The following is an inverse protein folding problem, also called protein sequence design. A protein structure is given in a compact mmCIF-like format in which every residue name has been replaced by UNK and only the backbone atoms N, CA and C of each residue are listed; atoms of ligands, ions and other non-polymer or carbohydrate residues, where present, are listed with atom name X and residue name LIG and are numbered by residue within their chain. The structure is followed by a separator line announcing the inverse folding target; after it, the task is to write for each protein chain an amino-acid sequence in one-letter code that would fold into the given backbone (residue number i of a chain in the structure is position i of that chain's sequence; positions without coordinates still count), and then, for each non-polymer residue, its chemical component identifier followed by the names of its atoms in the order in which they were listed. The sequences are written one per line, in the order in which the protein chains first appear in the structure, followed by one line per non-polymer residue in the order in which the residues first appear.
data_IF_504783116697
#
_entry.id   IF_504783116697
#
_cell.length_a   1.000
_cell.length_b   1.000
_cell.length_c   1.000
_cell.angle_alpha   90.00
_cell.angle_beta   90.00
_cell.angle_gamma   90.00
#
_symmetry.space_group_name_H-M   'P 1'
#
loop_
_entity.id
_entity.type
_entity.pdbx_description
1 polymer ?
#
# COMPACT_ATOMS: atom_id res chain seq x y z
N UNK A 1 6.00 -6.00 -109.98
CA UNK A 1 6.65 -6.91 -108.67
C UNK A 1 7.87 -6.19 -107.73
N UNK A 2 8.10 -5.13 -108.35
CA UNK A 2 9.17 -3.88 -107.41
C UNK A 2 8.01 -3.30 -106.54
N UNK A 3 7.12 -2.78 -107.11
CA UNK A 3 5.83 -1.63 -106.14
C UNK A 3 5.64 -3.05 -104.98
N UNK A 4 5.37 -4.24 -105.79
CA UNK A 4 4.46 -5.10 -104.72
C UNK A 4 5.70 -5.03 -103.26
N UNK A 5 6.61 -5.42 -103.52
CA UNK A 5 7.63 -5.88 -102.56
C UNK A 5 7.75 -4.27 -101.70
N UNK A 6 8.18 -3.26 -102.25
CA UNK A 6 7.97 -2.03 -101.56
C UNK A 6 7.14 -1.78 -100.66
N UNK A 7 5.94 -2.35 -100.93
CA UNK A 7 4.24 -2.10 -99.71
C UNK A 7 4.41 -2.85 -98.94
N UNK A 8 5.03 -4.41 -98.98
CA UNK A 8 5.12 -5.61 -98.45
C UNK A 8 6.16 -4.60 -96.89
N UNK A 9 7.33 -4.45 -97.88
CA UNK A 9 8.60 -3.97 -96.19
C UNK A 9 8.07 -2.79 -96.22
N UNK A 10 7.37 -1.81 -96.22
CA UNK A 10 6.41 -0.45 -95.74
C UNK A 10 5.50 -1.05 -94.51
N UNK A 11 4.63 -2.10 -94.89
CA UNK A 11 3.80 -2.58 -94.35
C UNK A 11 4.73 -3.39 -92.66
N UNK A 12 5.48 -4.08 -93.39
CA UNK A 12 6.56 -4.95 -92.21
C UNK A 12 6.81 -3.96 -91.53
N UNK A 13 7.61 -2.82 -91.87
CA UNK A 13 8.39 -1.84 -90.89
C UNK A 13 7.27 -1.39 -89.87
N UNK A 14 5.77 -1.26 -90.80
CA UNK A 14 5.03 -0.33 -89.66
C UNK A 14 4.42 -1.20 -88.77
N UNK A 15 4.23 -2.56 -89.06
CA UNK A 15 4.04 -3.41 -88.23
C UNK A 15 5.43 -3.56 -86.77
N UNK A 16 6.34 -3.38 -87.63
CA UNK A 16 8.11 -3.47 -86.54
C UNK A 16 7.85 -2.23 -85.49
N UNK A 17 7.47 -1.37 -86.12
CA UNK A 17 7.57 0.50 -85.22
C UNK A 17 6.44 -0.07 -84.09
N UNK A 18 5.07 -0.26 -84.86
CA UNK A 18 3.89 -0.38 -83.46
C UNK A 18 4.25 -1.73 -82.68
N UNK A 19 4.88 -2.74 -83.44
CA UNK A 19 5.20 -3.71 -81.88
C UNK A 19 6.28 -3.13 -81.22
N UNK A 20 7.24 -2.32 -81.49
CA UNK A 20 8.20 -1.64 -80.82
C UNK A 20 7.84 -0.86 -79.73
N UNK A 21 6.41 -0.02 -80.27
CA UNK A 21 5.75 1.17 -79.19
C UNK A 21 5.62 0.43 -78.75
N UNK A 22 4.46 -0.42 -78.80
CA UNK A 22 3.90 -1.19 -77.50
C UNK A 22 4.17 -2.22 -76.98
N UNK A 23 5.93 -2.62 -76.51
CA UNK A 23 6.97 -2.94 -75.90
C UNK A 23 7.96 -1.69 -75.26
N UNK A 24 7.91 -1.05 -75.72
CA UNK A 24 8.52 0.20 -75.13
C UNK A 24 7.04 0.78 -73.77
N UNK A 25 5.73 0.42 -74.21
CA UNK A 25 4.44 1.08 -72.91
C UNK A 25 4.57 0.02 -72.27
N UNK A 26 4.40 -1.21 -72.99
CA UNK A 26 4.10 -2.71 -71.60
C UNK A 26 5.82 -2.60 -70.57
N UNK A 27 6.63 -2.20 -71.36
CA UNK A 27 7.98 -1.78 -70.07
C UNK A 27 7.53 -0.54 -68.57
N UNK A 28 7.16 0.46 -69.75
CA UNK A 28 7.34 1.65 -68.28
C UNK A 28 5.84 0.94 -67.57
N UNK A 29 4.45 0.43 -68.27
CA UNK A 29 3.97 -0.22 -67.41
C UNK A 29 4.66 -1.06 -66.74
N UNK A 30 5.48 -1.76 -66.82
CA UNK A 30 6.37 -2.81 -66.07
C UNK A 30 6.79 -1.88 -64.96
N UNK A 31 7.97 -0.60 -64.98
CA UNK A 31 8.41 -0.16 -64.13
C UNK A 31 8.12 0.66 -63.26
N UNK A 32 6.42 1.01 -63.90
CA UNK A 32 5.53 1.76 -62.71
C UNK A 32 4.98 0.89 -61.53
N UNK A 33 4.72 -0.40 -62.00
CA UNK A 33 4.03 -1.57 -61.57
C UNK A 33 5.35 -1.70 -60.26
N UNK A 34 6.32 -2.01 -60.82
CA UNK A 34 7.49 -1.91 -59.82
C UNK A 34 7.76 -1.16 -58.47
N UNK A 35 7.64 0.10 -59.14
CA UNK A 35 8.04 1.20 -58.12
C UNK A 35 6.50 0.96 -56.88
N UNK A 36 5.57 1.03 -57.69
CA UNK A 36 4.33 0.86 -56.56
C UNK A 36 4.24 -0.26 -55.41
N UNK A 37 4.84 -1.44 -55.80
CA UNK A 37 4.98 -1.99 -55.19
C UNK A 37 5.86 -1.92 -54.68
N UNK A 38 7.54 -1.16 -54.26
CA UNK A 38 8.41 -0.99 -53.72
C UNK A 38 7.88 0.42 -52.68
N UNK A 39 6.91 1.43 -53.01
CA UNK A 39 6.32 1.89 -52.07
C UNK A 39 5.54 1.52 -50.84
N UNK A 40 4.38 0.23 -51.79
CA UNK A 40 3.70 -0.52 -50.75
C UNK A 40 4.53 -1.58 -49.87
N UNK A 41 5.36 -2.03 -50.18
CA UNK A 41 6.46 -2.46 -49.06
C UNK A 41 7.46 -1.46 -48.16
N UNK A 42 7.71 -0.42 -48.80
CA UNK A 42 7.67 0.42 -47.50
C UNK A 42 7.06 1.07 -46.43
N UNK A 43 5.53 0.82 -46.77
CA UNK A 43 4.50 1.46 -46.37
C UNK A 43 4.09 0.51 -45.22
N UNK A 44 4.21 -0.94 -45.32
CA UNK A 44 4.15 -1.94 -44.69
C UNK A 44 5.41 -2.49 -43.82
N UNK A 45 6.33 -2.19 -44.62
CA UNK A 45 7.88 -2.36 -43.17
C UNK A 45 7.26 -0.66 -41.77
N UNK A 46 6.61 0.55 -42.41
CA UNK A 46 6.45 1.50 -41.75
C UNK A 46 5.13 1.09 -40.30
N UNK A 47 4.23 0.68 -41.39
CA UNK A 47 3.05 -0.06 -40.39
C UNK A 47 3.83 -1.25 -39.33
N UNK A 48 4.43 -1.91 -39.54
CA UNK A 48 5.08 -3.09 -38.48
C UNK A 48 5.81 -2.18 -37.29
N UNK A 49 6.68 -1.63 -37.83
CA UNK A 49 7.73 -0.50 -36.57
C UNK A 49 6.49 -0.14 -35.57
N UNK A 50 5.45 0.99 -36.13
CA UNK A 50 4.23 1.71 -35.56
C UNK A 50 3.64 0.42 -34.35
N UNK A 51 3.21 -0.35 -34.94
CA UNK A 51 2.87 -2.15 -34.11
C UNK A 51 3.79 -2.24 -33.32
N UNK A 52 5.28 -2.57 -33.69
CA UNK A 52 6.34 -2.90 -32.34
C UNK A 52 6.35 -1.60 -31.00
N UNK A 53 6.11 -0.53 -31.82
CA UNK A 53 6.51 0.65 -30.99
C UNK A 53 5.40 0.34 -29.94
N UNK A 54 4.16 0.57 -30.65
CA UNK A 54 2.50 0.45 -29.91
C UNK A 54 2.68 -0.67 -29.12
N UNK A 55 3.47 -1.99 -29.51
CA UNK A 55 3.26 -2.93 -28.38
C UNK A 55 4.14 -3.05 -27.37
N UNK A 56 5.15 -2.19 -27.62
CA UNK A 56 6.35 -2.15 -26.22
C UNK A 56 5.42 -0.82 -25.69
N UNK A 57 5.13 0.00 -25.68
CA UNK A 57 4.36 1.20 -25.30
C UNK A 57 3.53 0.26 -24.22
N UNK A 58 2.32 -0.61 -24.68
CA UNK A 58 1.23 -1.47 -24.00
C UNK A 58 2.14 -1.88 -22.80
N UNK A 59 3.74 -2.69 -23.41
CA UNK A 59 3.85 -3.65 -22.54
C UNK A 59 4.22 -2.70 -20.76
N UNK A 60 5.05 -1.85 -21.40
CA UNK A 60 5.44 -0.72 -20.25
C UNK A 60 4.41 -0.50 -19.12
N UNK A 61 2.98 0.27 -20.28
CA UNK A 61 1.96 0.35 -19.02
C UNK A 61 1.38 -0.38 -18.22
N UNK A 62 1.17 -1.97 -18.94
CA UNK A 62 1.00 -2.66 -18.17
C UNK A 62 1.84 -3.14 -16.92
N UNK A 63 3.06 -3.20 -17.07
CA UNK A 63 3.98 -3.20 -16.25
C UNK A 63 3.84 -1.96 -15.00
N UNK A 64 3.57 -1.09 -15.30
CA UNK A 64 3.37 -0.03 -14.25
C UNK A 64 2.13 -0.21 -14.36
N UNK A 65 1.06 -0.22 -14.28
CA UNK A 65 0.09 -0.78 -14.31
C UNK A 65 -0.09 -1.78 -12.48
N UNK A 66 0.69 -2.51 -13.42
CA UNK A 66 0.62 -4.05 -12.27
C UNK A 66 1.74 -3.66 -10.94
N UNK A 67 2.65 -2.93 -10.99
CA UNK A 67 3.05 -1.85 -9.75
C UNK A 67 2.92 -0.96 -9.27
N UNK A 68 1.60 -0.42 -9.53
CA UNK A 68 0.46 0.50 -8.58
C UNK A 68 -0.18 -0.25 -7.75
N UNK A 69 -1.32 -1.80 -8.81
CA UNK A 69 -1.93 -2.27 -8.55
C UNK A 69 -1.16 -3.24 -6.94
N UNK A 70 0.36 -3.58 -7.08
CA UNK A 70 1.13 -4.67 -6.01
C UNK A 70 1.17 -2.92 -4.85
N UNK A 71 1.29 -2.13 -5.07
CA UNK A 71 1.89 -0.80 -4.14
C UNK A 71 0.39 -0.44 -3.54
N UNK A 72 -0.89 -0.49 -4.03
CA UNK A 72 -2.05 -0.28 -3.64
C UNK A 72 -2.74 -1.13 -2.29
N UNK A 73 -1.76 -2.52 -2.79
CA UNK A 73 -2.70 -3.95 -1.85
C UNK A 73 -1.45 -3.57 -0.81
N UNK A 74 -0.17 -3.32 -0.32
CA UNK A 74 0.54 -3.04 -0.16
C UNK A 74 0.16 -1.70 1.37
N UNK A 75 -0.08 -0.68 0.81
CA UNK A 75 -1.30 0.26 1.46
C UNK A 75 -2.52 -0.44 2.08
N UNK A 76 -2.85 -1.21 1.61
CA UNK A 76 -4.23 -1.68 2.17
C UNK A 76 -4.11 -2.59 3.01
N UNK A 77 -2.71 -3.52 3.19
CA UNK A 77 -2.23 -4.37 4.15
C UNK A 77 -1.73 -3.87 5.38
N UNK A 78 -0.93 -2.51 4.76
CA UNK A 78 -0.16 -2.08 5.90
C UNK A 78 -1.42 -0.59 6.80
N UNK A 79 -2.87 -0.53 6.15
CA UNK A 79 -3.89 -0.29 6.67
C UNK A 79 -4.69 -0.86 7.83
N UNK A 80 -4.48 -2.00 7.64
CA UNK A 80 -5.33 -3.22 8.31
C UNK A 80 -4.34 -3.45 9.42
N UNK A 81 -2.88 -3.56 9.38
CA UNK A 81 -1.94 -4.11 10.40
C UNK A 81 -2.22 -2.45 11.46
N UNK A 82 -2.00 -1.43 10.90
CA UNK A 82 -2.46 -0.33 11.62
C UNK A 82 -3.44 -0.02 13.05
N UNK A 83 -4.75 -0.69 12.21
CA UNK A 83 -6.14 -0.92 12.78
C UNK A 83 -5.74 -2.23 13.97
N UNK A 84 -5.31 -3.54 13.31
CA UNK A 84 -5.77 -4.50 14.46
C UNK A 84 -4.21 -3.85 15.71
N UNK A 85 -3.13 -3.58 15.33
CA UNK A 85 -2.48 -3.06 16.21
C UNK A 85 -3.10 -1.95 17.43
N UNK A 86 -3.67 -0.91 16.68
CA UNK A 86 -4.67 0.02 17.11
C UNK A 86 -5.44 -0.65 18.40
N UNK A 87 -6.31 -1.52 18.03
CA UNK A 87 -7.38 -2.58 18.91
C UNK A 87 -6.62 -2.98 19.76
N UNK A 88 -5.31 -3.61 19.64
CA UNK A 88 -4.83 -4.60 20.72
C UNK A 88 -4.23 -3.37 21.64
N UNK A 89 -3.70 -2.48 21.40
CA UNK A 89 -3.29 -1.07 22.25
C UNK A 89 -4.34 -0.53 23.14
N UNK A 90 -5.62 -0.42 22.27
CA UNK A 90 -6.59 0.39 23.05
C UNK A 90 -6.95 -0.94 24.00
N UNK A 91 -7.14 -2.08 23.78
CA UNK A 91 -7.72 -3.09 25.15
C UNK A 91 -6.80 -3.18 25.97
N UNK A 92 -5.23 -3.04 25.85
CA UNK A 92 -4.23 -3.02 27.20
C UNK A 92 -4.45 -1.87 27.92
N UNK A 93 -4.38 -0.56 27.35
CA UNK A 93 -4.95 0.72 27.77
C UNK A 93 -5.87 -0.04 29.12
N UNK A 94 -6.97 -0.33 28.11
CA UNK A 94 -8.50 -0.12 29.02
C UNK A 94 -7.79 -0.85 29.89
N UNK A 95 -7.32 -2.08 29.79
CA UNK A 95 -6.75 -3.24 30.91
C UNK A 95 -5.70 -2.47 32.44
N UNK A 96 -4.71 -1.47 31.72
CA UNK A 96 -4.27 -0.94 32.76
C UNK A 96 -5.22 0.21 33.30
N UNK A 97 -5.88 0.66 32.91
CA UNK A 97 -6.75 1.57 33.78
C UNK A 97 -7.39 0.54 34.79
N UNK A 98 -8.15 -0.69 34.36
CA UNK A 98 -8.90 -1.46 35.27
C UNK A 98 -7.42 -2.17 36.64
N UNK A 99 -6.27 -2.11 36.27
CA UNK A 99 -5.49 -2.37 36.96
C UNK A 99 -4.89 -1.10 37.84
N UNK A 100 -5.23 0.19 37.53
CA UNK A 100 -5.13 1.39 38.69
C UNK A 100 -5.85 1.41 39.16
N UNK A 101 -7.52 0.36 39.10
CA UNK A 101 -8.24 0.73 39.73
C UNK A 101 -8.32 -0.25 40.94
N UNK A 102 -7.98 -1.56 40.84
CA UNK A 102 -7.67 -2.11 41.35
C UNK A 102 -6.44 -1.65 42.80
N UNK A 103 -5.23 -1.00 41.91
CA UNK A 103 -4.43 -0.31 43.12
C UNK A 103 -4.91 0.49 43.73
N UNK A 104 -5.64 1.51 43.59
CA UNK A 104 -7.06 2.64 44.29
C UNK A 104 -7.60 2.01 45.35
N UNK A 105 -8.33 1.30 44.45
CA UNK A 105 -9.21 0.16 45.47
C UNK A 105 -8.31 -0.59 46.85
N UNK A 106 -7.25 -1.48 46.99
CA UNK A 106 -6.55 -1.79 47.58
C UNK A 106 -5.84 -0.64 48.34
N UNK A 107 -5.13 0.49 47.71
CA UNK A 107 -4.77 1.64 48.69
C UNK A 107 -5.80 2.23 49.42
N UNK A 108 -6.83 2.14 49.36
CA UNK A 108 -7.97 2.61 50.50
C UNK A 108 -8.24 1.75 51.45
N UNK A 109 -8.10 0.71 50.65
CA UNK A 109 -9.01 -0.41 51.90
C UNK A 109 -7.87 -0.79 52.89
N UNK A 110 -6.38 -0.61 53.00
CA UNK A 110 -5.29 -0.31 53.49
C UNK A 110 -5.51 0.65 54.30
N UNK A 111 -5.62 1.99 53.44
CA UNK A 111 -5.70 3.11 54.45
C UNK A 111 -6.80 3.14 55.40
N UNK A 112 -8.56 2.58 55.07
CA UNK A 112 -9.23 2.25 56.11
C UNK A 112 -8.98 1.64 57.04
N UNK A 113 -8.39 0.25 57.11
CA UNK A 113 -7.69 -0.67 58.08
C UNK A 113 -6.57 0.05 58.85
N UNK A 114 -5.24 0.64 58.25
CA UNK A 114 -4.98 1.91 59.69
C UNK A 114 -5.34 2.56 60.15
N UNK A 115 -6.58 3.56 59.43
CA UNK A 115 -7.27 4.22 60.81
C UNK A 115 -7.80 3.73 61.17
N UNK A 116 -8.54 2.79 61.50
CA UNK A 116 -9.35 1.81 62.49
C UNK A 116 -8.31 1.65 63.47
N UNK A 117 -7.20 1.06 63.75
CA UNK A 117 -6.30 0.63 64.31
C UNK A 117 -5.69 1.99 64.91
N UNK A 118 -5.39 2.68 64.10
CA UNK A 118 -4.73 4.15 65.05
C UNK A 118 -6.09 4.59 65.95
N UNK A 119 -7.34 4.49 65.48
CA UNK A 119 -8.25 4.86 66.44
C UNK A 119 -8.29 3.86 67.97
N UNK A 120 -8.43 2.78 67.64
CA UNK A 120 -7.80 1.56 68.75
C UNK A 120 -6.70 2.29 69.01
N UNK A 121 -5.59 2.18 68.91
CA UNK A 121 -4.28 2.21 69.76
C UNK A 121 -4.80 4.21 70.20
N UNK A 122 -5.47 4.62 70.15
CA UNK A 122 -5.71 6.44 70.43
C UNK A 122 -7.12 5.84 71.83
N UNK A 123 -7.71 4.86 71.87
CA UNK A 123 -8.38 4.47 73.07
C UNK A 123 -7.58 4.21 74.47
N UNK A 124 -7.59 4.62 75.03
CA UNK A 124 -7.12 4.61 76.63
C UNK A 124 -6.83 3.46 76.99
N UNK A 125 -5.50 2.36 76.09
CA UNK A 125 -5.40 1.37 76.99
C UNK A 125 -5.73 1.00 78.53
N UNK A 126 -5.67 2.36 79.33
CA UNK A 126 -6.13 2.44 80.81
C UNK A 126 -7.45 2.11 81.19
N UNK A 127 -8.04 2.66 80.59
CA UNK A 127 -10.08 2.28 80.49
C UNK A 127 -10.34 0.91 80.13
N UNK A 128 -9.44 0.55 78.92
CA UNK A 128 -9.58 -0.84 78.99
C UNK A 128 -9.19 -2.21 80.18
N UNK A 129 -8.21 -1.55 80.47
CA UNK A 129 -7.75 -2.60 81.94
C UNK A 129 -8.66 -2.38 82.97
N UNK A 130 -8.83 -1.18 82.98
CA UNK A 130 -10.03 -0.73 83.92
C UNK A 130 -11.57 -1.36 84.24
N UNK A 131 -11.96 -1.93 83.26
CA UNK A 131 -13.22 -2.30 83.03
C UNK A 131 -13.44 -3.79 82.48
N UNK A 132 -12.29 -4.68 83.18
CA UNK A 132 -12.33 -6.17 82.91
C UNK A 132 -12.58 -6.49 81.63
N UNK A 133 -11.85 -7.54 81.53
CA UNK A 133 -11.40 -7.94 79.82
C UNK A 133 -13.06 -8.41 79.33
N UNK A 134 -13.62 -7.98 78.42
CA UNK A 134 -14.43 -8.36 77.60
C UNK A 134 -13.85 -9.50 76.50
N UNK A 135 -14.15 -10.29 76.52
CA UNK A 135 -13.72 -11.46 75.52
C UNK A 135 -14.39 -10.84 74.33
N UNK A 136 -14.89 -10.09 73.78
CA UNK A 136 -15.90 -10.13 72.14
C UNK A 136 -14.47 -8.96 72.11
N UNK A 137 -13.91 -8.02 73.22
CA UNK A 137 -13.41 -6.60 72.57
C UNK A 137 -11.92 -7.90 71.75
N UNK A 138 -11.46 -8.43 72.47
CA UNK A 138 -10.02 -9.19 71.87
C UNK A 138 -10.39 -10.09 70.50
N UNK A 139 -11.24 -10.41 70.55
CA UNK A 139 -12.20 -11.19 69.28
C UNK A 139 -12.08 -10.02 67.90
N UNK A 140 -12.73 -8.69 68.29
CA UNK A 140 -12.91 -7.85 67.46
C UNK A 140 -11.44 -7.05 67.05
N UNK A 141 -10.42 -7.11 68.12
CA UNK A 141 -9.35 -6.47 67.98
C UNK A 141 -8.45 -7.35 66.69
N UNK A 142 -8.54 -8.75 66.94
CA UNK A 142 -7.79 -9.63 66.45
C UNK A 142 -8.24 -9.62 65.23
N UNK A 143 -9.80 -9.38 64.44
CA UNK A 143 -10.07 -9.20 63.22
C UNK A 143 -9.93 -8.40 62.75
N UNK A 144 -9.57 -6.91 63.41
CA UNK A 144 -9.25 -5.95 63.06
C UNK A 144 -7.68 -5.60 62.55
N UNK A 145 -6.99 -6.63 63.16
CA UNK A 145 -5.85 -7.02 62.73
C UNK A 145 -5.36 -7.69 61.98
N UNK A 146 -6.27 -8.90 61.40
CA UNK A 146 -6.22 -9.86 60.33
C UNK A 146 -6.75 -8.76 58.89
N UNK A 147 -7.77 -7.84 59.12
CA UNK A 147 -8.27 -7.12 58.30
C UNK A 147 -6.85 -6.44 57.76
N UNK A 148 -6.46 -5.58 58.46
CA UNK A 148 -5.35 -4.81 58.19
C UNK A 148 -4.36 -5.67 57.69
N UNK A 149 -3.99 -6.48 58.46
CA UNK A 149 -2.78 -7.64 57.57
C UNK A 149 -3.03 -8.05 55.83
N UNK A 150 -4.40 -8.14 55.41
CA UNK A 150 -4.66 -8.87 54.48
C UNK A 150 -4.52 -7.29 53.17
N UNK A 151 -5.65 -6.07 53.96
CA UNK A 151 -5.48 -4.74 53.08
C UNK A 151 -3.96 -5.34 52.82
N UNK A 152 -3.17 -4.89 53.64
CA UNK A 152 -1.91 -4.19 53.13
C UNK A 152 -1.19 -5.13 52.30
N UNK A 153 -1.33 -6.90 52.28
CA UNK A 153 -1.14 -7.86 51.31
C UNK A 153 -1.58 -7.48 49.89
N UNK A 154 -3.02 -7.10 49.83
CA UNK A 154 -3.27 -7.16 48.36
C UNK A 154 -2.43 -5.78 47.48
N UNK A 155 -1.80 -4.85 48.23
CA UNK A 155 -1.25 -3.87 47.36
C UNK A 155 -0.13 -4.61 46.49
N UNK A 156 0.80 -4.81 47.17
CA UNK A 156 2.19 -5.58 46.42
C UNK A 156 1.79 -6.37 45.21
N UNK A 157 0.79 -6.91 45.04
CA UNK A 157 -0.24 -7.89 44.10
C UNK A 157 -0.54 -6.71 42.95
N UNK A 158 -1.15 -6.08 43.44
CA UNK A 158 -2.14 -5.32 42.85
C UNK A 158 -1.33 -4.36 41.90
N UNK A 159 0.01 -3.61 42.35
CA UNK A 159 1.01 -3.08 41.85
C UNK A 159 1.93 -3.74 41.20
N UNK A 160 2.11 -4.92 41.12
CA UNK A 160 2.61 -5.76 40.09
C UNK A 160 2.01 -6.05 39.30
N UNK A 161 0.63 -6.54 39.23
CA UNK A 161 -0.19 -6.13 38.17
C UNK A 161 -0.08 -4.90 37.10
N UNK A 162 -0.48 -4.06 37.43
CA UNK A 162 0.06 -2.65 36.97
C UNK A 162 0.70 -2.25 36.20
N UNK A 163 2.29 -2.51 37.12
CA UNK A 163 3.02 -2.57 36.22
C UNK A 163 3.67 -3.77 35.32
N UNK A 164 3.33 -4.80 35.49
CA UNK A 164 3.46 -5.88 34.26
C UNK A 164 2.16 -5.11 33.21
N UNK A 165 0.68 -4.60 33.22
CA UNK A 165 0.04 -4.00 32.21
C UNK A 165 0.93 -2.96 31.44
N UNK A 166 1.62 -2.13 32.25
CA UNK A 166 2.61 -0.58 31.65
C UNK A 166 3.56 -1.28 30.90
N UNK A 167 4.30 -1.93 31.15
CA UNK A 167 5.09 -3.01 30.73
C UNK A 167 4.51 -3.29 29.28
N UNK A 168 3.12 -4.03 29.06
CA UNK A 168 2.89 -4.48 27.98
C UNK A 168 2.36 -3.21 26.82
N UNK A 169 2.14 -2.14 27.61
CA UNK A 169 1.48 -1.29 26.93
C UNK A 169 2.28 -0.24 26.23
N UNK A 170 3.41 -0.67 26.95
CA UNK A 170 5.19 0.01 25.87
C UNK A 170 5.40 -0.99 25.19
N UNK A 171 5.49 -2.26 25.03
CA UNK A 171 5.72 -3.07 24.15
C UNK A 171 4.64 -2.95 22.54
N UNK A 172 3.30 -3.06 22.86
CA UNK A 172 2.07 -2.57 22.63
C UNK A 172 2.42 -1.47 21.59
N UNK A 173 2.46 -0.32 22.21
CA UNK A 173 2.92 1.32 21.58
C UNK A 173 3.93 0.85 20.73
N UNK A 174 5.26 0.30 20.51
CA UNK A 174 6.32 0.24 19.68
C UNK A 174 5.78 -0.35 18.74
N UNK A 175 4.90 -1.89 18.77
CA UNK A 175 4.53 -1.97 17.59
C UNK A 175 3.21 -1.49 16.92
N UNK A 176 2.46 -0.74 17.40
CA UNK A 176 1.78 0.42 16.92
C UNK A 176 2.35 1.32 15.72
N UNK A 177 3.70 2.11 16.36
CA UNK A 177 4.28 3.08 16.03
C UNK A 177 4.94 2.52 14.73
N UNK A 178 5.81 1.27 14.82
CA UNK A 178 6.24 0.28 13.22
C UNK A 178 5.28 0.43 13.10
N UNK A 179 3.67 -0.04 12.63
CA UNK A 179 3.24 0.00 11.66
C UNK A 179 2.18 1.02 11.43
N UNK A 180 2.46 2.57 11.96
CA UNK A 180 2.12 3.65 11.58
C UNK A 180 3.12 3.95 10.13
N UNK A 181 4.74 3.60 10.35
CA UNK A 181 5.97 3.62 9.92
C UNK A 181 5.71 3.04 8.41
N UNK A 182 5.41 1.55 8.61
CA UNK A 182 5.23 0.90 7.50
C UNK A 182 3.83 1.15 6.20
N UNK A 183 3.12 1.51 7.42
CA UNK A 183 2.02 2.19 6.39
C UNK A 183 2.38 3.48 5.53
N UNK A 184 2.88 4.62 6.28
CA UNK A 184 3.53 6.31 6.01
C UNK A 184 4.71 5.56 4.52
N UNK A 185 5.24 4.12 4.93
CA UNK A 185 6.42 3.79 3.52
C UNK A 185 5.42 3.60 2.48
N UNK A 186 4.24 2.61 2.70
CA UNK A 186 3.76 1.95 1.57
C UNK A 186 2.31 2.95 0.55
N UNK A 187 2.05 4.12 1.65
CA UNK A 187 1.32 5.17 1.27
C UNK A 187 2.72 5.97 -0.08
N UNK A 188 3.72 6.07 0.50
CA UNK A 188 4.64 7.15 -0.12
C UNK A 188 4.97 5.99 -1.81
N UNK A 189 5.41 4.76 -1.46
CA UNK A 189 5.04 3.89 -2.67
C UNK A 189 4.27 3.91 -3.55
N UNK A 190 3.19 3.96 -3.15
CA UNK A 190 1.79 3.90 -4.16
C UNK A 190 1.78 5.31 -4.63
N UNK A 191 2.16 6.52 -4.28
CA UNK A 191 1.87 7.46 -4.82
C UNK A 191 3.29 7.84 -5.73
N UNK A 192 4.44 7.29 -5.60
CA UNK A 192 5.73 7.33 -6.10
C UNK A 192 5.48 6.49 -7.89
N UNK A 193 3.93 5.00 -7.51
CA UNK A 193 4.00 4.31 -8.43
C UNK A 193 2.88 4.96 -9.41
N UNK A 194 1.41 5.75 -9.18
CA UNK A 194 0.76 6.44 -9.42
C UNK A 194 1.61 7.81 -10.44
N UNK A 195 2.27 8.22 -9.62
CA UNK A 195 3.45 9.51 -10.61
C UNK A 195 4.29 8.92 -11.77
N UNK A 196 4.94 7.71 -11.77
CA UNK A 196 5.25 7.08 -13.13
C UNK A 196 4.61 6.34 -13.92
N UNK A 197 3.35 5.93 -13.55
CA UNK A 197 2.51 5.71 -14.22
C UNK A 197 2.05 6.63 -15.47
N UNK A 198 1.28 8.19 -14.51
CA UNK A 198 1.32 8.88 -15.26
C UNK A 198 2.37 10.05 -15.73
N UNK A 199 3.31 9.98 -15.47
CA UNK A 199 4.57 10.32 -16.37
C UNK A 199 4.77 9.80 -17.49
N UNK A 200 4.25 8.50 -17.36
CA UNK A 200 4.71 7.55 -18.54
C UNK A 200 3.30 7.71 -19.61
N UNK A 201 2.30 7.69 -18.95
CA UNK A 201 1.08 8.23 -20.06
C UNK A 201 1.27 9.57 -20.90
N UNK A 202 1.86 10.42 -20.16
CA UNK A 202 1.71 12.08 -20.20
C UNK A 202 3.08 11.69 -21.82
N UNK A 203 4.26 11.23 -21.30
CA UNK A 203 5.05 10.73 -22.41
C UNK A 203 4.92 10.23 -23.63
N UNK A 204 3.88 9.03 -23.61
CA UNK A 204 3.37 8.68 -25.25
C UNK A 204 2.54 9.33 -25.62
N UNK A 205 1.55 10.27 -24.99
CA UNK A 205 0.57 10.83 -25.76
C UNK A 205 1.32 12.07 -26.10
N UNK A 206 2.44 12.94 -25.58
CA UNK A 206 3.05 13.71 -25.81
C UNK A 206 3.95 13.13 -27.24
N UNK A 207 4.62 12.03 -27.41
CA UNK A 207 5.24 11.70 -28.61
C UNK A 207 4.31 10.46 -29.30
N UNK A 208 2.97 10.69 -29.60
CA UNK A 208 1.90 10.23 -30.10
C UNK A 208 1.43 11.34 -31.01
N UNK A 209 1.63 12.61 -30.21
CA UNK A 209 1.33 14.48 -30.80
C UNK A 209 2.23 14.46 -31.89
N UNK A 210 3.31 14.54 -31.27
CA UNK A 210 4.21 14.57 -32.36
C UNK A 210 4.68 13.72 -33.87
N UNK A 211 4.31 12.59 -33.73
CA UNK A 211 4.04 11.39 -34.45
C UNK A 211 2.84 12.32 -35.72
N UNK A 212 1.75 12.39 -35.23
CA UNK A 212 0.41 13.27 -35.61
C UNK A 212 1.64 14.46 -36.70
N UNK A 213 1.80 15.31 -35.96
CA UNK A 213 2.37 16.61 -36.37
C UNK A 213 3.70 16.67 -37.51
N UNK A 214 3.91 15.69 -37.11
CA UNK A 214 4.83 15.58 -38.34
C UNK A 214 4.52 14.60 -40.02
N UNK A 215 3.47 14.08 -39.48
CA UNK A 215 2.71 13.59 -40.70
C UNK A 215 2.40 14.18 -41.05
N UNK A 216 1.49 15.77 -40.69
CA UNK A 216 0.85 16.94 -41.29
C UNK A 216 2.08 17.81 -41.88
N UNK A 217 3.14 17.81 -41.54
CA UNK A 217 4.06 18.81 -42.25
C UNK A 217 4.24 18.04 -43.40
N UNK A 218 4.10 19.34 -44.40
CA UNK A 218 4.63 18.56 -46.36
C UNK A 218 5.89 19.11 -46.45
#
# INVERSE_FOLDING_TARGET
EQAEKSTVLADAKQKADGTASALADAQRAVDAAKADTGVAADRLTGSQTDLDDAQSNLDILTGLAAKLAEAQQREQDAVKAVNDTKAVLDAAKADTIAAESLVSAAEQAKAQADAKLSKLNSIDAGAAIASGHDVNADDALNALFAAAVEARAKVAPAKAILDEKQVAVDGLQSGYDAALAAYELAKSDRIAAEQKLSDEIAQQEAEEAAKQQAAYTP
#
